data_IF_959906704874
#
_entry.id   IF_959906704874
#
_cell.length_a   1.000
_cell.length_b   1.000
_cell.length_c   1.000
_cell.angle_alpha   90.00
_cell.angle_beta   90.00
_cell.angle_gamma   90.00
#
_symmetry.space_group_name_H-M   'P 1'
#
loop_
_entity.id
_entity.type
_entity.pdbx_description
1 polymer ?
#
# COMPACT_ATOMS: atom_id res chain seq x y z
N UNK A 1 -22.67 26.36 -20.89
CA UNK A 1 -21.94 25.34 -20.53
C UNK A 1 -21.58 24.58 -21.97
N UNK A 2 -20.58 24.10 -22.28
CA UNK A 2 -20.31 23.55 -23.90
C UNK A 2 -20.53 22.08 -23.49
N UNK A 3 -21.42 21.77 -24.33
CA UNK A 3 -21.85 20.26 -24.41
C UNK A 3 -20.03 19.25 -25.27
N UNK A 4 -19.40 18.71 -24.18
CA UNK A 4 -18.59 17.29 -25.22
C UNK A 4 -18.98 16.80 -26.30
N UNK A 5 -18.30 16.59 -27.13
CA UNK A 5 -18.99 15.59 -28.56
C UNK A 5 -18.99 14.54 -27.53
N UNK A 6 -19.76 13.33 -28.95
CA UNK A 6 -19.79 11.90 -27.69
C UNK A 6 -18.48 11.13 -28.51
N UNK A 7 -17.17 11.64 -29.65
CA UNK A 7 -16.02 11.65 -29.94
C UNK A 7 -15.82 11.89 -28.58
N UNK A 8 -15.44 13.11 -28.03
CA UNK A 8 -14.36 13.87 -27.24
C UNK A 8 -14.66 12.64 -25.55
N UNK A 9 -16.19 12.22 -25.42
CA UNK A 9 -16.15 11.86 -24.57
C UNK A 9 -15.64 10.35 -24.39
N UNK A 10 -15.92 9.66 -25.51
CA UNK A 10 -15.36 8.15 -25.89
C UNK A 10 -13.86 8.64 -25.66
N UNK A 11 -13.15 9.39 -26.49
CA UNK A 11 -11.78 9.61 -26.20
C UNK A 11 -11.30 9.51 -24.51
N UNK A 12 -12.01 10.26 -23.45
CA UNK A 12 -11.81 10.47 -22.23
C UNK A 12 -12.13 9.56 -21.61
N UNK A 13 -13.54 8.57 -21.68
CA UNK A 13 -13.28 7.28 -21.23
C UNK A 13 -12.14 6.43 -21.73
N UNK A 14 -11.68 6.36 -22.60
CA UNK A 14 -10.72 5.39 -23.68
C UNK A 14 -9.53 5.79 -22.62
N UNK A 15 -9.31 7.08 -22.39
CA UNK A 15 -7.95 7.43 -21.41
C UNK A 15 -8.24 6.91 -19.76
N UNK A 16 -9.52 7.28 -19.48
CA UNK A 16 -9.85 7.12 -18.00
C UNK A 16 -9.50 5.48 -17.97
N UNK A 17 -9.90 4.24 -19.06
CA UNK A 17 -9.73 2.95 -18.59
C UNK A 17 -8.11 2.37 -18.23
N UNK A 18 -7.64 3.47 -19.65
CA UNK A 18 -6.11 3.41 -19.17
C UNK A 18 -4.88 3.59 -18.17
N UNK A 19 -5.63 4.63 -17.71
CA UNK A 19 -5.23 5.18 -15.94
C UNK A 19 -5.25 4.57 -15.00
N UNK A 20 -7.22 3.71 -15.35
CA UNK A 20 -7.52 2.83 -14.51
C UNK A 20 -6.78 1.84 -14.36
N UNK A 21 -6.41 0.87 -15.40
CA UNK A 21 -5.38 -0.49 -15.40
C UNK A 21 -4.21 -0.31 -14.61
N UNK A 22 -2.93 1.14 -15.53
CA UNK A 22 -2.71 1.64 -14.79
C UNK A 22 -2.03 1.88 -13.26
N UNK A 23 -3.01 2.18 -12.76
CA UNK A 23 -2.94 2.34 -11.29
C UNK A 23 -3.43 1.54 -10.25
N UNK A 24 -4.19 0.16 -10.97
CA UNK A 24 -3.62 -0.75 -10.62
C UNK A 24 -3.13 -1.48 -10.46
N UNK A 25 -2.29 -1.65 -11.70
CA UNK A 25 -0.64 -2.46 -11.77
C UNK A 25 -0.06 -1.90 -10.64
N UNK A 26 0.19 -0.14 -10.56
CA UNK A 26 0.83 0.69 -9.97
C UNK A 26 0.92 0.21 -8.19
N UNK A 27 -0.19 0.26 -7.52
CA UNK A 27 -1.17 -0.27 -6.41
C UNK A 27 -0.47 -1.72 -5.95
N UNK A 28 -0.97 -2.67 -6.95
CA UNK A 28 -0.22 -3.97 -6.54
C UNK A 28 1.49 -4.00 -6.57
N UNK A 29 1.99 -3.31 -7.32
CA UNK A 29 3.57 -3.24 -7.30
C UNK A 29 3.94 -2.73 -5.71
N UNK A 30 3.13 -1.62 -5.61
CA UNK A 30 3.67 -0.95 -4.25
C UNK A 30 2.97 -1.79 -2.84
N UNK A 31 2.08 -2.11 -3.11
CA UNK A 31 1.65 -3.44 -2.19
C UNK A 31 2.52 -4.43 -1.62
N UNK A 32 2.91 -5.18 -2.92
CA UNK A 32 4.06 -6.39 -3.09
C UNK A 32 5.54 -5.90 -2.20
N UNK A 33 5.75 -4.40 -2.20
CA UNK A 33 7.07 -3.70 -1.76
C UNK A 33 6.67 -4.18 -0.33
N UNK A 34 5.43 -3.37 -0.20
CA UNK A 34 5.31 -2.35 1.33
C UNK A 34 5.37 -4.26 2.54
N UNK A 35 4.04 -5.33 1.75
CA UNK A 35 4.76 -6.41 2.26
C UNK A 35 5.67 -6.43 2.46
N UNK A 36 6.84 -6.63 1.42
CA UNK A 36 8.26 -7.28 1.71
C UNK A 36 8.90 -6.34 2.69
N UNK A 37 8.77 -5.34 3.01
CA UNK A 37 9.03 -4.17 3.75
C UNK A 37 8.57 -4.38 5.06
N UNK A 38 7.18 -4.59 5.23
CA UNK A 38 6.53 -5.23 6.63
C UNK A 38 7.63 -6.61 7.08
N UNK A 39 7.78 -7.62 6.49
CA UNK A 39 8.71 -8.99 6.77
C UNK A 39 10.13 -8.34 7.60
N UNK A 40 11.11 -7.53 6.50
CA UNK A 40 12.26 -6.92 6.58
C UNK A 40 12.22 -6.15 7.92
N UNK A 41 11.49 -5.30 8.43
CA UNK A 41 11.14 -4.44 9.80
C UNK A 41 10.50 -5.53 10.64
N UNK A 42 10.02 -6.45 10.60
CA UNK A 42 9.61 -7.53 11.58
C UNK A 42 10.90 -8.09 11.67
N UNK A 43 11.66 -8.75 11.00
CA UNK A 43 12.89 -9.30 11.17
C UNK A 43 13.95 -8.44 12.31
N UNK A 44 14.12 -7.25 11.84
CA UNK A 44 14.69 -6.26 12.51
C UNK A 44 13.97 -6.18 14.14
N UNK A 45 12.99 -6.22 14.34
CA UNK A 45 12.28 -5.87 15.27
C UNK A 45 12.33 -7.13 16.34
N UNK A 46 12.97 -8.08 16.38
CA UNK A 46 12.63 -9.45 16.72
C UNK A 46 14.62 -9.22 16.86
N UNK A 47 14.90 -9.11 15.73
CA UNK A 47 16.47 -9.57 15.76
C UNK A 47 17.11 -8.56 16.66
N UNK A 48 17.51 -6.86 16.55
CA UNK A 48 17.72 -5.93 17.07
C UNK A 48 17.44 -5.39 18.12
N UNK A 49 15.98 -5.85 18.53
CA UNK A 49 15.02 -5.01 19.57
C UNK A 49 14.43 -6.37 20.39
N UNK A 50 14.69 -7.04 20.18
CA UNK A 50 13.75 -8.04 21.01
C UNK A 50 12.53 -8.22 21.47
N UNK A 51 12.15 -7.73 19.92
CA UNK A 51 10.32 -7.83 20.23
C UNK A 51 9.93 -9.47 20.32
N UNK A 52 8.92 -9.77 20.79
CA UNK A 52 8.15 -11.18 20.71
C UNK A 52 6.98 -11.93 20.16
N UNK A 53 6.99 -10.43 19.76
CA UNK A 53 5.62 -10.72 18.92
C UNK A 53 5.48 -9.25 18.20
N UNK A 54 4.99 -9.56 16.49
CA UNK A 54 5.14 -8.57 15.38
C UNK A 54 3.83 -8.70 14.70
N UNK A 55 2.76 -7.62 14.65
CA UNK A 55 1.61 -7.88 13.53
C UNK A 55 1.40 -6.93 12.40
N UNK A 56 1.51 -7.30 11.81
CA UNK A 56 0.75 -6.36 10.59
C UNK A 56 -0.53 -6.12 10.95
N UNK A 57 -0.38 -4.82 10.25
CA UNK A 57 -2.05 -3.73 10.60
C UNK A 57 -2.25 -3.39 9.29
N UNK A 58 -3.34 -2.06 9.91
CA UNK A 58 -3.38 -1.12 8.81
C UNK A 58 -3.45 -1.44 7.23
N UNK A 59 -3.43 -0.49 6.41
CA UNK A 59 -3.83 -0.69 4.61
C UNK A 59 -3.39 -2.06 4.31
N UNK A 60 -1.83 -2.20 4.56
CA UNK A 60 -1.22 -3.34 4.55
C UNK A 60 -1.12 -4.63 4.31
N UNK A 61 -2.20 -5.07 5.69
CA UNK A 61 -3.06 -5.61 5.98
C UNK A 61 -4.20 -6.20 4.87
N UNK A 62 -4.90 -5.22 4.47
CA UNK A 62 -6.50 -4.87 3.75
C UNK A 62 -6.44 -4.52 2.64
N UNK A 63 -5.92 -5.33 1.41
CA UNK A 63 -5.53 -5.35 -0.07
C UNK A 63 -6.05 -4.19 -0.97
N UNK A 64 -7.61 -4.03 -0.17
CA UNK A 64 -8.85 -3.64 -0.57
C UNK A 64 -8.91 -2.01 -0.25
N UNK A 65 -8.46 -2.32 0.77
CA UNK A 65 -8.24 -0.68 0.92
C UNK A 65 -6.61 0.05 1.47
N UNK A 66 -5.78 -0.45 0.46
CA UNK A 66 -4.56 -0.01 0.01
C UNK A 66 -4.56 0.76 -1.16
N UNK A 67 -3.90 1.61 -0.99
CA UNK A 67 -4.03 3.10 -1.79
C UNK A 67 -2.78 3.28 -2.18
N UNK A 68 -1.85 4.43 -3.04
CA UNK A 68 -0.57 4.96 -3.91
C UNK A 68 0.04 5.71 -2.86
N UNK A 69 -0.66 6.10 -1.53
CA UNK A 69 -0.22 6.65 -0.62
C UNK A 69 0.08 6.00 1.25
N UNK A 70 -0.39 4.75 0.99
CA UNK A 70 -0.19 4.05 1.98
C UNK A 70 1.07 3.51 2.31
N UNK A 71 1.57 3.41 3.96
CA UNK A 71 2.58 2.94 4.86
C UNK A 71 2.36 1.78 4.64
N UNK A 72 3.09 1.53 5.89
CA UNK A 72 3.20 0.03 6.46
C UNK A 72 3.41 0.27 7.69
N UNK A 73 1.99 -0.31 8.51
CA UNK A 73 1.89 -0.61 10.20
C UNK A 73 2.25 -1.95 10.68
N UNK A 74 3.17 -1.53 11.93
CA UNK A 74 3.40 -2.87 12.81
C UNK A 74 3.09 -2.63 14.13
N UNK A 75 2.54 -3.70 15.06
CA UNK A 75 2.85 -3.69 16.55
C UNK A 75 3.52 -4.46 16.66
N UNK A 76 4.41 -4.17 17.65
CA UNK A 76 5.57 -4.65 18.30
C UNK A 76 5.23 -5.06 19.84
N UNK A 77 5.32 -6.02 20.29
CA UNK A 77 5.49 -6.22 22.24
C UNK A 77 6.75 -7.10 22.42
N UNK A 78 7.40 -6.79 23.48
CA UNK A 78 8.62 -7.08 24.12
C UNK A 78 9.60 -6.16 23.80
N UNK A 79 9.31 -5.28 23.35
CA UNK A 79 10.33 -3.86 23.23
C UNK A 79 10.42 -3.27 24.07
N UNK A 80 11.72 -3.11 25.70
CA UNK A 80 11.83 -2.53 26.55
C UNK A 80 11.95 -1.11 26.38
N UNK A 81 11.47 0.09 27.24
CA UNK A 81 12.27 1.18 27.55
C UNK A 81 13.69 0.87 27.36
N UNK A 82 14.30 2.28 26.46
CA UNK A 82 15.52 2.26 27.26
C UNK A 82 16.14 2.83 28.06
N UNK A 83 17.02 2.44 29.11
CA UNK A 83 17.46 3.30 30.29
C UNK A 83 18.40 3.91 29.89
#
# INVERSE_FOLDING_TARGET
MSQLSAEKRAEYRAGAARRKVMAEERRQAHLARAQNVAVAAADLLYTAYGATKVVLFGSTAHPQRFHERSDVDLAAWGIGERA
#
